data_IF_757923577755
#
_entry.id   IF_757923577755
#
_cell.length_a   1.000
_cell.length_b   1.000
_cell.length_c   1.000
_cell.angle_alpha   90.00
_cell.angle_beta   90.00
_cell.angle_gamma   90.00
#
_symmetry.space_group_name_H-M   'P 1'
#
loop_
_entity.id
_entity.type
_entity.pdbx_description
1 polymer ?
#
# COMPACT_ATOMS: atom_id res chain seq x y z
N UNK A 1 0.84 -13.51 29.03
CA UNK A 1 0.60 -12.66 28.00
C UNK A 1 -0.39 -13.71 26.66
N UNK A 2 -1.69 -13.16 26.84
CA UNK A 2 -3.05 -13.77 26.17
C UNK A 2 -2.18 -13.91 24.43
N UNK A 3 -2.76 -15.11 24.17
CA UNK A 3 -2.15 -14.89 22.08
C UNK A 3 -3.76 -14.04 21.66
N UNK A 4 -3.25 -13.19 21.14
CA UNK A 4 -4.05 -11.97 20.52
C UNK A 4 -4.50 -12.83 19.28
N UNK A 5 -5.71 -13.69 19.10
CA UNK A 5 -6.41 -14.38 18.73
C UNK A 5 -7.37 -13.28 17.66
N UNK A 6 -7.21 -12.28 17.47
CA UNK A 6 -8.27 -11.42 16.39
C UNK A 6 -7.73 -11.69 14.98
N UNK A 7 -9.09 -11.98 14.44
CA UNK A 7 -8.42 -12.17 12.95
C UNK A 7 -8.36 -10.71 12.09
N UNK A 8 -8.90 -9.89 12.63
CA UNK A 8 -8.50 -8.20 11.90
C UNK A 8 -7.47 -8.01 12.15
N UNK A 9 -6.88 -6.38 11.59
CA UNK A 9 -5.77 -6.32 11.66
C UNK A 9 -5.71 -5.21 12.72
N UNK A 10 -4.66 -5.43 13.20
CA UNK A 10 -4.38 -4.47 15.01
C UNK A 10 -3.66 -3.28 14.76
N UNK A 11 -2.63 -3.24 13.70
CA UNK A 11 -2.58 -2.01 13.40
C UNK A 11 -1.78 -1.75 11.96
N UNK A 12 -1.89 -0.62 11.46
CA UNK A 12 -1.31 -0.38 10.49
C UNK A 12 -0.49 0.66 10.43
N UNK A 13 0.95 0.20 10.02
CA UNK A 13 1.92 1.03 9.60
C UNK A 13 1.81 1.46 8.54
N UNK A 14 2.19 2.76 8.20
CA UNK A 14 2.41 3.43 6.55
C UNK A 14 3.79 3.71 7.38
N UNK A 15 4.74 2.89 6.02
CA UNK A 15 6.13 2.77 5.98
C UNK A 15 6.94 4.00 4.95
N UNK A 16 7.48 3.49 3.66
CA UNK A 16 7.80 3.75 1.85
C UNK A 16 8.41 3.35 1.36
N UNK A 17 8.24 3.83 0.37
CA UNK A 17 8.98 2.43 -0.71
C UNK A 17 10.84 3.30 -0.63
N UNK A 18 11.11 4.07 -0.54
CA UNK A 18 12.07 5.17 -0.52
C UNK A 18 12.18 6.27 -1.63
N UNK A 19 10.90 6.00 -2.86
CA UNK A 19 11.11 6.89 -3.86
C UNK A 19 10.82 8.64 -3.78
N UNK A 20 11.17 9.37 -4.12
CA UNK A 20 11.11 10.89 -3.46
C UNK A 20 11.85 11.53 -2.19
N UNK A 21 12.21 10.22 -1.97
CA UNK A 21 13.62 10.47 -0.56
C UNK A 21 14.82 11.20 -1.02
N UNK A 22 15.58 11.74 -0.83
CA UNK A 22 16.72 12.65 -1.24
C UNK A 22 17.27 11.81 -1.06
N UNK A 23 18.96 12.12 -1.95
CA UNK A 23 19.76 10.78 -2.14
C UNK A 23 20.73 10.66 -0.66
N UNK A 24 20.85 11.50 -0.13
CA UNK A 24 21.89 11.66 0.31
C UNK A 24 20.83 11.04 2.33
N UNK A 25 19.39 11.14 2.49
CA UNK A 25 19.21 10.69 3.39
C UNK A 25 18.30 9.51 3.10
N UNK A 26 18.11 8.86 1.94
CA UNK A 26 17.51 7.77 1.59
C UNK A 26 18.01 6.48 2.31
N UNK A 27 19.46 6.41 2.94
CA UNK A 27 19.38 5.31 3.41
C UNK A 27 19.28 5.41 4.98
N UNK A 28 19.45 6.23 5.51
CA UNK A 28 19.13 7.00 7.00
C UNK A 28 17.50 6.02 6.76
N UNK A 29 16.98 7.00 6.30
CA UNK A 29 14.86 6.81 6.21
C UNK A 29 14.44 5.36 6.28
N UNK A 30 15.29 4.51 4.91
CA UNK A 30 14.96 3.66 4.63
C UNK A 30 15.36 2.61 5.82
N UNK A 31 16.35 2.65 6.48
CA UNK A 31 17.53 1.91 7.55
C UNK A 31 16.02 2.01 9.19
N UNK A 32 15.81 3.39 8.97
CA UNK A 32 14.89 3.42 10.02
C UNK A 32 13.23 2.92 9.98
N UNK A 33 12.55 3.43 9.06
CA UNK A 33 11.48 2.62 8.30
C UNK A 33 11.69 1.15 8.12
N UNK A 34 12.37 0.56 7.88
CA UNK A 34 12.53 -1.27 7.86
C UNK A 34 12.78 -1.44 9.50
N UNK A 35 13.55 -0.83 9.53
CA UNK A 35 13.51 -1.17 11.63
C UNK A 35 12.57 -1.11 12.16
N UNK A 36 11.57 -0.54 11.87
CA UNK A 36 10.11 -0.23 12.33
C UNK A 36 9.18 -1.38 12.12
N UNK A 37 9.39 -1.30 10.63
CA UNK A 37 8.95 -2.50 9.88
C UNK A 37 9.01 -4.20 10.83
N UNK A 38 10.08 -4.38 10.71
CA UNK A 38 10.46 -5.29 11.31
C UNK A 38 9.70 -5.62 12.87
N UNK A 39 10.19 -4.75 13.10
CA UNK A 39 9.86 -4.87 15.04
C UNK A 39 8.40 -5.14 15.12
N UNK A 40 7.24 -4.44 14.39
CA UNK A 40 5.73 -4.71 14.46
C UNK A 40 6.00 -6.41 14.04
N UNK A 41 6.52 -6.47 12.57
CA UNK A 41 6.45 -8.14 11.91
C UNK A 41 7.04 -9.02 13.72
N UNK A 42 7.98 -8.23 14.29
CA UNK A 42 8.21 -9.52 15.61
C UNK A 42 7.36 -9.43 16.74
N UNK A 43 6.46 -8.60 17.00
CA UNK A 43 5.47 -8.31 17.96
C UNK A 43 4.67 -9.04 18.07
N UNK A 44 4.12 -9.88 17.20
CA UNK A 44 3.41 -10.69 17.14
C UNK A 44 1.68 -10.17 17.58
N UNK A 45 1.79 -8.92 17.01
CA UNK A 45 0.23 -8.08 16.60
C UNK A 45 -0.18 -8.45 15.17
N UNK A 46 -1.52 -8.72 14.46
CA UNK A 46 -1.84 -8.12 13.36
C UNK A 46 -1.75 -7.44 13.11
N UNK A 47 -0.91 -7.13 11.89
CA UNK A 47 -0.30 -6.05 11.14
C UNK A 47 -0.57 -5.36 9.72
N UNK A 48 -0.58 -4.41 9.21
CA UNK A 48 -0.66 -4.40 7.90
C UNK A 48 0.58 -3.23 7.69
N UNK A 49 1.33 -3.56 6.62
CA UNK A 49 2.55 -2.36 6.42
C UNK A 49 2.10 -2.23 4.79
N UNK A 50 1.89 -0.97 5.07
CA UNK A 50 1.83 -0.14 3.49
C UNK A 50 3.03 0.61 2.98
N UNK A 51 3.50 1.01 1.92
CA UNK A 51 4.62 1.50 1.54
C UNK A 51 4.33 2.38 0.32
N UNK A 52 3.27 3.39 0.41
CA UNK A 52 3.29 4.29 -0.95
C UNK A 52 4.31 4.46 -1.07
N UNK A 53 4.44 4.81 -2.62
CA UNK A 53 4.73 5.79 -3.60
C UNK A 53 5.18 7.06 -2.85
N UNK A 54 5.82 8.53 -3.93
CA UNK A 54 6.17 9.31 -3.82
C UNK A 54 4.41 10.23 -3.33
N UNK A 55 3.75 11.08 -2.06
CA UNK A 55 3.06 11.03 -1.91
C UNK A 55 2.46 12.63 -2.42
N UNK A 56 1.43 12.94 -3.02
CA UNK A 56 1.29 13.72 -3.43
C UNK A 56 -0.26 14.50 -2.65
N UNK A 57 -0.66 15.89 -2.42
CA UNK A 57 -1.52 16.39 -2.22
C UNK A 57 -2.90 16.96 -3.44
N UNK A 58 -3.12 15.84 -3.32
CA UNK A 58 -4.15 16.07 -4.45
C UNK A 58 -5.70 15.00 -4.04
N UNK A 59 -6.83 15.16 -4.18
CA UNK A 59 -7.63 14.41 -4.10
C UNK A 59 -7.69 13.17 -4.45
N UNK A 60 -8.38 12.36 -3.67
CA UNK A 60 -8.33 10.44 -3.96
C UNK A 60 -9.23 9.98 -4.57
N UNK A 61 -9.38 8.71 -5.02
CA UNK A 61 -10.00 7.89 -5.83
C UNK A 61 -10.34 8.39 -7.39
N UNK A 62 -9.38 9.25 -8.05
CA UNK A 62 -9.44 9.53 -9.24
C UNK A 62 -8.79 8.22 -10.36
N UNK A 63 -7.90 7.47 -9.94
CA UNK A 63 -6.73 7.09 -11.06
C UNK A 63 -7.01 5.79 -10.05
N UNK A 64 -5.97 4.70 -11.19
CA UNK A 64 -6.12 3.00 -10.67
C UNK A 64 -5.18 3.02 -9.31
N UNK A 65 -5.27 2.25 -8.45
CA UNK A 65 -3.83 1.56 -7.97
C UNK A 65 -3.58 0.87 -7.84
N UNK A 66 -2.30 0.42 -7.80
CA UNK A 66 -1.33 -0.65 -7.90
C UNK A 66 -1.00 -1.09 -6.45
N UNK A 67 -0.99 -2.63 -6.68
CA UNK A 67 -0.18 -3.15 -5.25
C UNK A 67 0.58 -4.41 -5.80
N UNK A 68 1.83 -3.89 -5.12
CA UNK A 68 3.05 -4.98 -5.31
C UNK A 68 3.95 -5.08 -4.18
N UNK A 69 4.88 -6.72 -3.87
CA UNK A 69 5.61 -6.49 -2.73
C UNK A 69 6.76 -6.66 -3.29
N UNK A 70 7.54 -6.38 -5.02
CA UNK A 70 8.37 -6.81 -5.75
C UNK A 70 9.31 -4.72 -5.54
N UNK A 71 9.04 -3.98 -5.04
CA UNK A 71 9.62 -2.69 -4.93
C UNK A 71 10.24 -2.08 -6.33
N UNK A 72 8.36 -2.89 -7.34
CA UNK A 72 8.23 -2.43 -8.69
C UNK A 72 8.00 -0.85 -8.97
N UNK A 73 7.02 -0.43 -7.88
CA UNK A 73 6.51 0.76 -8.08
C UNK A 73 7.19 1.90 -8.39
N UNK A 74 6.89 3.01 -9.29
CA UNK A 74 7.43 3.84 -9.69
C UNK A 74 6.68 5.53 -9.15
N UNK A 75 5.45 5.24 -9.11
CA UNK A 75 4.62 6.55 -9.25
C UNK A 75 3.99 7.11 -7.99
N UNK A 76 3.67 7.76 -7.77
CA UNK A 76 3.07 8.50 -7.13
C UNK A 76 1.70 8.17 -6.71
N UNK A 77 1.33 8.97 -5.43
CA UNK A 77 -0.10 8.16 -5.04
C UNK A 77 -0.57 9.95 -4.00
N UNK A 78 -2.00 10.02 -4.02
CA UNK A 78 -2.38 11.12 -3.23
C UNK A 78 -2.24 10.74 -1.80
N UNK A 79 -2.20 11.51 -0.99
CA UNK A 79 -2.52 11.07 0.88
C UNK A 79 -3.71 10.25 0.92
N UNK A 80 -4.41 10.79 -0.05
CA UNK A 80 -6.26 10.67 0.36
C UNK A 80 -6.34 9.07 0.22
N UNK A 81 -5.81 8.11 -0.70
CA UNK A 81 -5.80 7.47 -1.26
C UNK A 81 -5.22 6.13 -0.42
N UNK A 82 -4.21 6.92 0.04
CA UNK A 82 -3.37 6.50 1.21
C UNK A 82 -4.21 6.10 2.58
N UNK A 83 -4.71 6.78 3.10
CA UNK A 83 -5.49 7.23 4.07
C UNK A 83 -6.52 6.00 4.03
N UNK A 84 -7.21 6.29 2.94
CA UNK A 84 -8.56 5.18 2.33
C UNK A 84 -8.16 3.96 2.84
N UNK A 85 -7.07 3.34 1.89
CA UNK A 85 -6.38 2.10 2.58
C UNK A 85 -6.23 1.68 3.78
N UNK A 86 -5.63 2.41 4.28
CA UNK A 86 -5.21 2.46 5.74
C UNK A 86 -6.84 2.09 6.77
N UNK A 87 -7.86 2.91 6.59
CA UNK A 87 -9.12 2.73 7.14
C UNK A 87 -9.54 1.15 6.62
N UNK A 88 -9.54 0.83 5.51
CA UNK A 88 -9.84 0.24 4.91
C UNK A 88 -9.48 -1.46 5.03
N UNK A 89 -8.03 -1.55 5.42
CA UNK A 89 -7.00 -2.97 5.92
C UNK A 89 -7.31 -2.80 7.57
N UNK A 90 -7.83 -2.04 8.32
CA UNK A 90 -8.20 -2.48 9.56
C UNK A 90 -8.99 -3.12 9.47
N UNK A 91 -10.61 -3.02 8.58
CA UNK A 91 -11.38 -3.85 8.74
C UNK A 91 -11.00 -5.26 7.55
N UNK A 92 -9.78 -5.23 7.13
CA UNK A 92 -10.08 -5.97 5.90
C UNK A 92 -8.93 -7.49 6.75
N UNK A 93 -9.80 -8.81 7.04
CA UNK A 93 -8.59 -9.69 7.14
C UNK A 93 -7.72 -10.23 6.53
N UNK A 94 -7.59 -9.89 5.27
CA UNK A 94 -7.03 -10.02 4.26
C UNK A 94 -5.93 -9.22 3.88
N UNK A 95 -5.64 -8.03 4.64
CA UNK A 95 -4.25 -7.38 4.99
C UNK A 95 -4.12 -8.21 5.90
N UNK A 96 -4.14 -8.94 7.07
CA UNK A 96 -3.58 -9.37 8.22
C UNK A 96 -1.98 -9.60 8.37
N UNK A 97 -1.11 -9.52 8.68
CA UNK A 97 0.33 -9.80 8.16
C UNK A 97 0.65 -9.71 6.52
N UNK A 98 0.90 -8.43 5.95
CA UNK A 98 0.86 -8.48 5.24
C UNK A 98 1.94 -7.19 5.29
N UNK A 99 2.70 -7.16 3.84
CA UNK A 99 3.59 -5.59 3.67
C UNK A 99 3.39 -5.64 2.29
N UNK A 100 3.08 -4.63 1.74
CA UNK A 100 2.87 -4.10 0.00
C UNK A 100 3.88 -2.71 0.22
N UNK A 101 3.73 -2.09 -1.76
CA UNK A 101 3.38 -1.15 -1.72
C UNK A 101 2.72 -0.72 -2.39
N UNK A 102 2.43 0.65 -2.94
CA UNK A 102 1.50 0.86 -3.67
C UNK A 102 1.49 1.91 -4.13
N UNK A 103 0.23 2.47 -5.39
CA UNK A 103 1.03 3.72 -6.05
C UNK A 103 -0.69 3.58 -7.30
N UNK A 104 -0.32 4.52 -7.73
CA UNK A 104 -0.99 4.81 -9.17
C UNK A 104 -0.69 4.05 -10.35
N UNK A 105 -1.36 3.64 -11.17
CA UNK A 105 -0.91 3.31 -12.56
C UNK A 105 -0.47 4.03 -13.29
N UNK A 106 0.78 3.73 -14.13
CA UNK A 106 1.08 4.66 -15.09
C UNK A 106 0.14 4.64 -16.02
N UNK A 107 0.10 5.67 -16.13
CA UNK A 107 -1.27 6.67 -17.51
C UNK A 107 -0.28 7.30 -18.61
N UNK A 108 0.19 6.13 -19.69
CA UNK A 108 1.07 6.95 -20.42
C UNK A 108 0.16 8.31 -20.37
N UNK A 109 0.96 9.60 -21.26
CA UNK A 109 0.49 11.09 -21.96
C UNK A 109 -0.54 10.52 -22.84
N UNK A 110 -1.48 11.55 -22.99
CA UNK A 110 -2.68 11.37 -24.42
C UNK A 110 -1.66 11.31 -25.30
N UNK A 111 -1.84 10.93 -26.19
CA UNK A 111 -1.10 10.56 -27.34
C UNK A 111 -0.27 9.14 -27.41
N UNK A 112 0.19 8.89 -26.64
CA UNK A 112 1.16 7.64 -26.14
C UNK A 112 0.18 6.45 -25.92
N UNK A 113 -0.65 6.33 -25.77
CA UNK A 113 -1.87 5.35 -26.03
C UNK A 113 -1.36 3.58 -26.60
N UNK A 114 -0.47 2.79 -25.86
CA UNK A 114 -0.13 1.66 -26.81
C UNK A 114 -1.65 0.49 -26.57
N UNK A 115 -2.69 0.75 -25.76
CA UNK A 115 -3.44 -0.06 -25.49
C UNK A 115 -4.97 0.81 -25.72
N UNK A 116 -5.85 0.48 -25.78
CA UNK A 116 -7.70 1.04 -25.81
C UNK A 116 -7.91 0.93 -24.27
N UNK A 117 -8.28 1.73 -24.07
CA UNK A 117 -9.42 1.64 -22.82
C UNK A 117 -10.60 0.99 -22.93
N UNK A 118 -10.84 -0.42 -22.32
CA UNK A 118 -11.97 -0.68 -22.76
C UNK A 118 -13.47 -1.58 -22.58
N UNK A 119 -12.94 -0.71 -21.10
CA UNK A 119 -13.98 -1.05 -19.52
C UNK A 119 -13.82 -0.08 -18.93
N UNK A 120 -14.45 1.06 -18.40
CA UNK A 120 -14.83 1.45 -17.00
C UNK A 120 -15.63 0.23 -15.88
N UNK A 121 -14.95 0.08 -14.65
CA UNK A 121 -15.71 -1.06 -14.08
C UNK A 121 -16.34 -0.09 -12.91
N UNK A 122 -17.75 0.53 -12.74
CA UNK A 122 -17.69 1.03 -11.48
C UNK A 122 -17.89 0.46 -10.17
N UNK A 123 -16.87 -0.06 -9.33
CA UNK A 123 -17.43 -1.20 -8.42
C UNK A 123 -17.83 -0.08 -7.23
N UNK A 124 -19.10 0.39 -7.24
CA UNK A 124 -19.35 1.42 -6.11
C UNK A 124 -19.14 0.48 -4.76
N UNK A 125 -18.86 -0.68 -4.78
CA UNK A 125 -18.65 -1.66 -4.50
C UNK A 125 -17.44 -1.23 -3.82
N UNK A 126 -17.21 -0.80 -2.29
CA UNK A 126 -16.02 0.16 -1.92
C UNK A 126 -15.05 -0.92 -1.52
N UNK A 127 -14.60 -2.33 -2.00
CA UNK A 127 -14.18 -3.26 -1.94
C UNK A 127 -13.19 -3.50 -3.07
N UNK A 128 -12.32 -2.66 -3.30
CA UNK A 128 -11.33 -3.15 -4.21
C UNK A 128 -9.99 -3.71 -3.37
N UNK A 129 -9.97 -3.68 -1.95
CA UNK A 129 -8.78 -3.91 -1.35
C UNK A 129 -8.87 -5.56 -1.33
N UNK A 130 -9.73 -6.06 -0.67
CA UNK A 130 -10.18 -7.23 -0.66
C UNK A 130 -9.38 -7.80 -1.64
N UNK A 131 -9.54 -7.85 -2.97
CA UNK A 131 -8.82 -8.66 -4.40
C UNK A 131 -7.84 -8.48 -4.20
N UNK A 132 -7.47 -6.93 -4.56
CA UNK A 132 -6.01 -6.65 -4.59
C UNK A 132 -4.90 -7.28 -3.32
N UNK A 133 -5.30 -7.31 -2.12
CA UNK A 133 -4.50 -8.08 -0.91
C UNK A 133 -4.57 -9.79 -1.57
N UNK A 134 -5.92 -10.39 -1.47
CA UNK A 134 -5.55 -11.23 -1.49
C UNK A 134 -4.91 -12.28 -2.31
N UNK A 135 -4.14 -11.30 -3.47
CA UNK A 135 -3.43 -12.08 -4.18
C UNK A 135 -1.61 -11.94 -3.67
N UNK A 136 -1.68 -11.22 -2.96
CA UNK A 136 -0.26 -10.65 -2.41
C UNK A 136 -0.07 -12.02 -0.75
N UNK A 137 1.26 -12.06 -1.01
CA UNK A 137 1.54 -13.35 0.03
C UNK A 137 1.83 -12.91 1.33
N UNK A 138 1.60 -13.22 2.69
CA UNK A 138 1.60 -13.60 3.97
C UNK A 138 2.66 -13.44 4.38
N UNK A 139 3.95 -12.60 4.96
CA UNK A 139 4.87 -12.82 5.83
C UNK A 139 5.06 -13.53 6.96
N UNK A 140 6.05 -14.63 6.66
CA UNK A 140 6.00 -15.92 7.30
C UNK A 140 6.86 -15.63 8.52
#
# INVERSE_FOLDING_TARGET
MRPITGQETDFVLVSCSGLGIEPSRREQVLKAKRAGEDSLRRSGLGYTIVRPGPLEEEPGGQRALIFDQGNRISQGISCADVADICVKALHDSSARNKSFDVCYEYVAEQGKELYELVAHLPDKANNYLTPALSVLEKNT
#
